data_IF_381559567083
#
_entry.id   IF_381559567083
#
_cell.length_a   1.000
_cell.length_b   1.000
_cell.length_c   1.000
_cell.angle_alpha   90.00
_cell.angle_beta   90.00
_cell.angle_gamma   90.00
#
_symmetry.space_group_name_H-M   'P 1'
#
loop_
_entity.id
_entity.type
_entity.pdbx_description
1 polymer ?
#
# COMPACT_ATOMS: atom_id res chain seq x y z
N UNK A 1 19.53 -13.40 5.31
CA UNK A 1 19.22 -12.27 5.89
C UNK A 1 17.81 -12.08 5.32
N UNK A 2 16.96 -11.94 6.49
CA UNK A 2 15.47 -11.70 6.03
C UNK A 2 15.45 -9.79 5.31
N UNK A 3 14.79 -9.65 4.51
CA UNK A 3 14.95 -8.37 4.60
C UNK A 3 13.55 -7.35 5.72
N UNK A 4 13.72 -6.56 6.32
CA UNK A 4 12.78 -6.10 7.11
C UNK A 4 11.47 -5.30 6.34
N UNK A 5 11.43 -5.02 5.35
CA UNK A 5 10.17 -5.31 4.39
C UNK A 5 9.33 -6.19 4.39
N UNK A 6 10.23 -7.63 3.98
CA UNK A 6 9.00 -9.06 4.07
C UNK A 6 8.96 -8.97 5.31
N UNK A 7 9.62 -8.81 6.71
CA UNK A 7 9.07 -9.17 7.90
C UNK A 7 7.87 -8.55 8.16
N UNK A 8 7.65 -7.10 7.77
CA UNK A 8 6.49 -6.15 7.70
C UNK A 8 5.53 -6.44 7.06
N UNK A 9 5.81 -7.11 5.64
CA UNK A 9 4.79 -7.52 4.95
C UNK A 9 3.84 -8.75 5.69
N UNK A 10 4.47 -9.68 6.20
CA UNK A 10 4.24 -10.94 6.50
C UNK A 10 3.45 -10.94 7.51
N UNK A 11 4.20 -10.20 8.77
CA UNK A 11 3.21 -9.95 10.15
C UNK A 11 2.27 -9.00 9.41
N UNK A 12 1.75 -7.96 8.37
CA UNK A 12 0.29 -7.09 8.31
C UNK A 12 -0.51 -8.23 7.53
N UNK A 13 0.63 -9.62 6.73
CA UNK A 13 -0.67 -10.62 5.86
C UNK A 13 -1.42 -11.54 7.24
N UNK A 14 -0.45 -11.62 7.94
CA UNK A 14 -0.74 -12.66 9.52
C UNK A 14 -1.71 -11.64 10.35
N UNK A 15 -1.67 -10.71 10.93
CA UNK A 15 -2.52 -10.14 11.51
C UNK A 15 -3.55 -9.25 10.56
N UNK A 16 -4.17 -9.48 9.09
CA UNK A 16 -5.22 -9.01 8.84
C UNK A 16 -5.99 -10.63 8.43
N UNK A 17 -4.82 -11.75 8.50
CA UNK A 17 -5.56 -13.21 8.11
C UNK A 17 -6.45 -13.44 9.52
N UNK A 18 -5.62 -12.99 10.71
CA UNK A 18 -5.96 -13.54 11.77
C UNK A 18 -7.45 -12.12 12.58
N UNK A 19 -7.70 -11.11 11.92
CA UNK A 19 -8.44 -10.25 12.14
C UNK A 19 -8.14 -9.56 13.29
N UNK A 20 -6.67 -8.90 13.86
CA UNK A 20 -6.18 -8.26 14.47
C UNK A 20 -5.88 -6.77 14.10
N UNK A 21 -6.19 -6.58 12.96
CA UNK A 21 -6.27 -5.49 11.88
C UNK A 21 -7.82 -4.96 11.08
N UNK A 22 -8.11 -4.13 11.10
CA UNK A 22 -9.80 -3.98 10.04
C UNK A 22 -8.93 -2.88 8.84
N UNK A 23 -9.29 -4.14 7.90
CA UNK A 23 -8.91 -2.89 7.02
C UNK A 23 -10.45 -2.03 6.16
N UNK A 24 -10.27 -0.46 6.15
CA UNK A 24 -11.68 0.06 5.44
C UNK A 24 -11.09 0.44 3.82
N UNK A 25 -12.02 0.66 3.42
CA UNK A 25 -11.79 1.62 1.55
C UNK A 25 -11.27 2.51 2.07
N UNK A 26 -10.18 3.17 1.61
CA UNK A 26 -9.99 4.16 1.50
C UNK A 26 -10.93 5.13 1.49
N UNK A 27 -10.23 6.80 1.78
CA UNK A 27 -11.40 7.66 2.09
C UNK A 27 -10.91 8.84 0.70
N UNK A 28 -12.17 9.61 0.56
CA UNK A 28 -11.79 11.15 -0.74
C UNK A 28 -10.48 11.98 0.03
N UNK A 29 -10.15 12.05 1.39
CA UNK A 29 -8.93 12.28 1.75
C UNK A 29 -8.00 11.97 1.20
N UNK A 30 -7.84 10.29 1.02
CA UNK A 30 -6.41 9.80 1.22
C UNK A 30 -6.43 9.57 -0.20
N UNK A 31 -7.42 9.62 -1.08
CA UNK A 31 -7.61 9.56 -2.93
C UNK A 31 -6.90 10.61 -3.08
N UNK A 32 -7.49 11.87 -2.71
CA UNK A 32 -6.77 13.26 -2.50
C UNK A 32 -5.26 13.32 -2.66
N UNK A 33 -4.52 12.98 -1.32
CA UNK A 33 -3.47 12.45 -1.57
C UNK A 33 -2.57 11.93 -2.36
N UNK A 34 -3.03 10.71 -2.38
CA UNK A 34 -2.56 10.29 -3.19
C UNK A 34 -2.31 10.34 -4.95
N UNK A 35 -3.66 10.76 -4.94
CA UNK A 35 -3.79 11.22 -7.19
C UNK A 35 -2.36 12.48 -7.10
N UNK A 36 -2.47 13.45 -6.18
CA UNK A 36 -1.01 14.68 -6.15
C UNK A 36 0.30 13.90 -6.34
N UNK A 37 0.69 12.26 -5.57
CA UNK A 37 1.89 11.55 -5.89
C UNK A 37 1.76 10.77 -6.87
N UNK A 38 1.17 10.00 -7.23
CA UNK A 38 0.74 9.02 -7.93
C UNK A 38 -0.38 8.97 -9.22
N UNK A 39 -0.63 10.20 -9.15
CA UNK A 39 -1.97 10.17 -10.39
C UNK A 39 -3.11 9.50 -10.13
N UNK A 40 -3.07 8.29 -9.87
CA UNK A 40 -4.49 7.52 -10.15
C UNK A 40 -3.99 5.79 -9.50
N UNK A 41 -4.73 5.83 -8.24
CA UNK A 41 -5.03 4.89 -7.58
C UNK A 41 -6.11 3.59 -7.36
N UNK A 42 -6.13 2.59 -7.93
CA UNK A 42 -7.54 1.88 -8.23
C UNK A 42 -7.83 1.17 -7.19
N UNK A 43 -7.23 0.71 -6.34
CA UNK A 43 -7.59 0.33 -4.96
C UNK A 43 -6.68 0.49 -3.91
N UNK A 44 -7.52 0.87 -2.94
CA UNK A 44 -7.26 2.11 -1.48
C UNK A 44 -7.69 1.14 -0.35
N UNK A 45 -7.17 0.71 0.33
CA UNK A 45 -7.36 0.38 1.95
C UNK A 45 -6.71 1.08 3.21
N UNK A 46 -6.98 0.83 4.16
CA UNK A 46 -6.51 1.49 5.56
C UNK A 46 -6.87 1.08 6.64
N UNK A 47 -5.68 0.94 7.48
CA UNK A 47 -6.08 1.39 8.80
C UNK A 47 -5.56 2.43 9.81
N UNK A 48 -6.31 2.19 11.03
CA UNK A 48 -5.74 3.46 11.79
C UNK A 48 -4.71 2.68 12.58
N UNK A 49 -4.11 2.79 12.39
CA UNK A 49 -2.97 2.10 14.21
C UNK A 49 -2.72 3.32 15.18
N UNK A 50 -3.35 2.87 16.03
CA UNK A 50 -3.61 3.83 17.42
C UNK A 50 -2.48 3.37 18.30
N UNK A 51 -1.59 3.25 18.31
CA UNK A 51 0.24 2.84 18.55
C UNK A 51 0.81 3.94 18.39
N UNK A 52 1.05 4.27 16.93
CA UNK A 52 1.83 4.74 16.00
C UNK A 52 1.22 6.47 15.46
N UNK A 53 -0.68 6.51 16.22
CA UNK A 53 -1.11 7.54 15.44
C UNK A 53 -1.23 7.90 14.20
N UNK A 54 -1.05 6.63 13.81
CA UNK A 54 -0.78 6.88 12.00
C UNK A 54 -2.00 6.02 11.04
N UNK A 55 -2.20 6.56 10.12
CA UNK A 55 -3.02 5.94 8.78
C UNK A 55 -1.67 4.68 8.32
N UNK A 56 -1.98 3.45 8.13
CA UNK A 56 -1.65 2.47 7.28
C UNK A 56 -2.26 2.37 6.13
N UNK A 57 -1.66 3.08 4.85
CA UNK A 57 -2.36 2.77 3.59
C UNK A 57 -1.81 1.72 2.72
N UNK A 58 -2.60 0.53 1.94
CA UNK A 58 -2.56 -0.02 0.85
C UNK A 58 -2.92 0.60 -0.45
N UNK A 59 -1.90 1.12 -1.40
CA UNK A 59 -2.85 1.64 -2.79
C UNK A 59 -2.20 0.48 -3.62
N UNK A 60 -3.07 0.23 -4.92
CA UNK A 60 -2.63 -0.44 -6.17
C UNK A 60 -2.50 1.14 -7.10
N UNK A 61 -1.87 1.37 -8.01
CA UNK A 61 -1.49 2.42 -8.96
C UNK A 61 -0.67 2.22 -10.02
N UNK A 62 -1.45 2.63 -11.23
CA UNK A 62 -0.87 2.59 -12.38
C UNK A 62 0.32 3.62 -13.14
N UNK A 63 1.53 3.06 -13.24
CA UNK A 63 2.69 3.75 -13.49
C UNK A 63 3.06 3.89 -14.99
N UNK A 64 3.44 4.87 -15.90
CA UNK A 64 4.13 4.80 -17.22
C UNK A 64 5.84 4.27 -17.01
N UNK A 65 6.35 3.62 -17.02
CA UNK A 65 7.66 3.10 -17.25
C UNK A 65 8.35 3.40 -18.99
N UNK A 66 9.06 4.27 -19.06
CA UNK A 66 9.89 4.32 -20.16
C UNK A 66 10.15 6.49 -20.50
N UNK A 67 10.94 6.03 -21.07
CA UNK A 67 11.39 7.67 -21.91
C UNK A 67 10.20 7.18 -23.64
N UNK A 68 9.60 8.23 -24.06
CA UNK A 68 9.12 8.62 -24.76
C UNK A 68 9.35 8.15 -26.03
N UNK A 69 9.59 6.79 -26.50
CA UNK A 69 9.57 6.71 -28.57
C UNK A 69 9.80 4.78 -28.48
N UNK A 70 9.98 4.16 -27.38
CA UNK A 70 9.48 2.89 -27.16
C UNK A 70 8.53 2.12 -26.52
N UNK A 71 7.47 1.89 -27.10
CA UNK A 71 6.19 1.51 -26.70
C UNK A 71 5.58 1.25 -24.95
N UNK A 72 4.65 2.88 -24.99
CA UNK A 72 4.13 2.43 -23.65
C UNK A 72 3.69 1.66 -23.32
N UNK A 73 4.32 1.12 -22.02
CA UNK A 73 3.75 0.02 -21.52
C UNK A 73 3.22 0.41 -19.84
N UNK A 74 1.68 0.50 -19.52
CA UNK A 74 1.26 0.66 -18.16
C UNK A 74 1.67 -0.70 -17.22
N UNK A 75 2.41 -0.23 -16.34
CA UNK A 75 2.51 -0.97 -15.18
C UNK A 75 1.91 -0.78 -14.00
N UNK A 76 1.07 -1.73 -13.25
CA UNK A 76 0.83 -2.47 -12.57
C UNK A 76 1.69 -2.00 -10.96
N UNK A 77 1.69 -1.22 -10.06
CA UNK A 77 2.85 -0.79 -9.32
C UNK A 77 1.60 -1.38 -8.43
N UNK A 78 2.11 -1.66 -6.27
CA UNK A 78 1.50 -1.41 -5.46
C UNK A 78 2.54 -0.59 -4.40
N UNK A 79 2.15 0.01 -3.30
CA UNK A 79 2.50 0.39 -1.93
C UNK A 79 1.83 0.74 -1.01
N UNK A 80 2.70 0.34 -0.18
CA UNK A 80 2.23 0.79 1.29
C UNK A 80 2.52 1.78 1.96
N UNK A 81 1.48 2.73 2.23
CA UNK A 81 2.11 3.88 2.88
C UNK A 81 1.82 4.02 4.48
N UNK A 82 2.82 5.12 5.32
CA UNK A 82 2.72 5.19 6.78
C UNK A 82 2.04 7.01 6.63
N UNK A 83 0.80 6.83 6.56
CA UNK A 83 0.74 8.84 6.83
C UNK A 83 0.18 9.15 8.02
N UNK A 84 0.31 10.31 8.22
CA UNK A 84 0.23 10.65 9.38
C UNK A 84 -1.45 11.09 9.89
N UNK A 85 -1.59 10.84 10.96
CA UNK A 85 -3.79 10.99 10.92
C UNK A 85 -3.98 12.28 10.63
N UNK A 86 -3.10 13.41 11.84
CA UNK A 86 -3.34 14.31 11.63
C UNK A 86 -3.49 16.00 10.52
N UNK A 87 -2.85 15.55 9.94
CA UNK A 87 -1.53 16.37 8.79
C UNK A 87 -1.46 15.68 7.46
N UNK A 88 -1.97 14.26 7.03
CA UNK A 88 -1.80 13.88 5.86
C UNK A 88 -0.52 13.74 5.54
N UNK A 89 0.24 13.55 6.01
CA UNK A 89 1.88 13.88 5.65
C UNK A 89 2.16 12.20 5.59
N UNK A 90 2.75 11.72 4.29
CA UNK A 90 3.46 10.55 3.92
C UNK A 90 4.66 10.88 4.89
N UNK A 91 4.62 9.93 5.67
CA UNK A 91 6.13 9.27 7.18
C UNK A 91 6.69 8.25 6.07
N UNK A 92 5.92 7.09 5.37
CA UNK A 92 6.67 6.33 4.63
C UNK A 92 6.24 5.44 3.71
N UNK A 93 6.75 5.10 2.94
CA UNK A 93 6.62 4.52 1.50
C UNK A 93 7.40 3.09 1.62
N UNK A 94 6.59 1.89 1.17
CA UNK A 94 7.14 0.79 0.69
C UNK A 94 6.46 -0.05 -0.31
N UNK A 95 7.37 -0.18 -1.55
CA UNK A 95 6.98 -0.56 -2.60
C UNK A 95 6.83 -1.70 -3.28
N UNK A 96 6.41 -2.36 -4.23
CA UNK A 96 6.70 -3.34 -4.08
C UNK A 96 7.77 -4.44 -5.00
N UNK A 97 8.85 -2.80 -5.48
CA UNK A 97 10.14 -3.50 -5.76
C UNK A 97 11.32 -3.03 -4.99
N UNK A 98 10.62 -3.08 -3.26
CA UNK A 98 11.74 -2.68 -2.18
C UNK A 98 11.07 -4.40 -1.30
N UNK A 99 10.37 -5.04 -1.65
CA UNK A 99 10.34 -7.05 -1.36
C UNK A 99 10.56 -7.35 -2.48
N UNK A 100 11.70 -8.58 -1.57
CA UNK A 100 12.86 -9.25 -2.01
C UNK A 100 11.57 -10.37 -2.23
N UNK A 101 10.52 -10.41 -1.28
CA UNK A 101 9.22 -11.22 -2.14
C UNK A 101 8.30 -10.61 -2.47
N UNK A 102 8.52 -10.47 -3.82
CA UNK A 102 6.50 -9.88 -4.73
C UNK A 102 5.53 -10.60 -4.58
N UNK A 103 5.25 -11.74 -3.64
CA UNK A 103 3.95 -12.12 -3.12
C UNK A 103 3.69 -11.69 -2.32
N UNK A 104 4.14 -11.16 -1.36
CA UNK A 104 3.62 -10.22 -0.07
C UNK A 104 2.79 -9.69 -0.55
N UNK A 105 2.96 -8.20 -1.12
CA UNK A 105 1.87 -7.91 -1.45
C UNK A 105 0.59 -7.97 -2.08
N UNK A 106 0.77 -8.86 -3.00
CA UNK A 106 -0.40 -9.60 -3.75
C UNK A 106 -1.12 -10.23 -2.21
N UNK A 107 -0.63 -10.60 -1.47
CA UNK A 107 -1.04 -12.10 -0.54
C UNK A 107 -1.85 -11.05 0.14
N UNK A 108 -1.01 -9.86 0.91
CA UNK A 108 -1.85 -8.70 1.69
C UNK A 108 -3.41 -8.32 1.25
N UNK A 109 -3.05 -8.00 0.00
CA UNK A 109 -4.39 -7.62 -0.84
C UNK A 109 -6.00 -8.44 -0.65
N UNK A 110 -5.16 -10.10 -1.02
CA UNK A 110 -6.39 -11.16 -1.04
C UNK A 110 -6.48 -11.04 0.51
N UNK A 111 -6.02 -10.92 1.62
CA UNK A 111 -6.37 -11.73 2.50
C UNK A 111 -7.22 -9.89 3.20
N UNK A 112 -6.90 -9.00 2.55
CA UNK A 112 -8.07 -7.46 3.32
C UNK A 112 -9.11 -8.16 2.44
N UNK A 113 -9.02 -8.44 1.03
CA UNK A 113 -10.70 -8.97 0.19
C UNK A 113 -11.67 -9.92 0.96
N UNK A 114 -10.28 -10.88 1.28
CA UNK A 114 -11.08 -11.95 2.07
C UNK A 114 -11.86 -11.58 3.58
N UNK A 115 -11.20 -10.70 3.82
CA UNK A 115 -11.40 -10.54 5.59
C UNK A 115 -13.10 -9.45 5.84
N UNK A 116 -13.56 -9.53 4.51
CA UNK A 116 -14.71 -8.17 4.01
C UNK A 116 -16.13 -9.00 4.51
#
# INVERSE_FOLDING_TARGET
>A
MTNTVDELLESLVAATINNEVKWSKGTEALEDVLEEVYGNTEKLYFFFDEEEGSNIVLATYQYYEGEVEADEFLKEGMSLFVIDADDFEILNEVTDEDADDAKLFPALMEAIEEAK
#
